data_IF_748968860524
#
_entry.id   IF_748968860524
#
_cell.length_a   1.000
_cell.length_b   1.000
_cell.length_c   1.000
_cell.angle_alpha   90.00
_cell.angle_beta   90.00
_cell.angle_gamma   90.00
#
_symmetry.space_group_name_H-M   'P 1'
#
loop_
_entity.id
_entity.type
_entity.pdbx_description
1 polymer ?
#
# COMPACT_ATOMS: atom_id res chain seq x y z
N UNK A 1 -40.24 37.57 64.56
CA UNK A 1 -39.45 36.83 64.66
C UNK A 1 -39.89 35.61 64.42
N UNK A 2 -40.42 34.93 63.16
CA UNK A 2 -40.91 33.76 63.19
C UNK A 2 -40.62 32.85 62.00
N UNK A 3 -40.12 31.45 61.82
CA UNK A 3 -39.06 31.42 60.72
C UNK A 3 -39.73 31.02 58.84
N UNK A 4 -38.82 31.67 58.28
CA UNK A 4 -39.54 30.92 56.96
C UNK A 4 -38.54 29.70 56.83
N UNK A 5 -39.97 28.74 56.98
CA UNK A 5 -38.88 27.36 56.11
C UNK A 5 -39.42 26.88 54.72
N UNK A 6 -38.19 27.30 54.39
CA UNK A 6 -38.24 27.39 52.74
C UNK A 6 -37.97 25.22 52.35
N UNK A 7 -38.71 24.72 52.37
CA UNK A 7 -38.69 23.45 51.72
C UNK A 7 -38.21 23.35 50.56
N UNK A 8 -36.78 22.84 50.56
CA UNK A 8 -35.50 22.85 49.66
C UNK A 8 -36.13 20.63 49.34
N UNK A 9 -37.15 21.15 48.50
CA UNK A 9 -37.41 19.94 47.61
C UNK A 9 -36.87 19.99 46.08
N UNK A 10 -35.65 20.40 45.84
CA UNK A 10 -35.29 20.42 44.52
C UNK A 10 -34.45 19.58 44.51
N UNK A 11 -35.67 18.05 44.42
CA UNK A 11 -35.07 16.76 43.93
C UNK A 11 -34.81 16.35 42.63
N UNK A 12 -33.74 16.73 42.18
CA UNK A 12 -33.09 15.62 41.13
C UNK A 12 -33.74 15.36 39.97
N UNK A 13 -33.91 16.70 38.85
CA UNK A 13 -33.61 16.44 37.27
C UNK A 13 -32.84 16.12 36.90
N UNK A 14 -31.71 15.01 37.41
CA UNK A 14 -30.61 14.68 36.91
C UNK A 14 -31.15 13.30 35.55
N UNK A 15 -31.44 13.50 34.16
CA UNK A 15 -32.08 12.54 33.69
C UNK A 15 -32.23 12.48 32.20
N UNK A 16 -32.45 13.83 31.72
CA UNK A 16 -32.79 14.16 30.60
C UNK A 16 -32.08 15.37 29.54
N UNK A 17 -30.83 14.22 29.05
CA UNK A 17 -30.23 15.57 28.59
C UNK A 17 -31.00 16.20 27.19
N UNK A 18 -30.99 17.24 26.83
CA UNK A 18 -31.78 18.23 26.14
C UNK A 18 -32.07 17.58 25.06
N UNK A 19 -33.06 17.41 24.46
CA UNK A 19 -33.59 16.51 23.60
C UNK A 19 -32.71 16.91 21.98
N UNK A 20 -32.61 18.00 21.99
CA UNK A 20 -31.59 18.00 20.20
C UNK A 20 -29.72 17.63 20.97
N UNK A 21 -29.48 17.20 22.07
CA UNK A 21 -28.18 16.62 21.92
C UNK A 21 -28.36 14.86 22.42
N UNK A 22 -29.64 14.52 22.56
CA UNK A 22 -30.34 13.09 22.35
C UNK A 22 -29.85 13.02 20.68
N UNK A 23 -30.60 13.62 20.02
CA UNK A 23 -30.38 13.71 18.86
C UNK A 23 -29.60 13.89 17.79
N UNK A 24 -28.40 14.40 18.49
CA UNK A 24 -27.25 14.88 17.75
C UNK A 24 -26.00 13.47 18.02
N UNK A 25 -26.64 13.30 19.47
CA UNK A 25 -25.79 11.81 19.99
C UNK A 25 -25.88 10.88 18.68
N UNK A 26 -27.27 10.68 18.37
CA UNK A 26 -27.96 9.30 17.60
C UNK A 26 -27.52 9.68 16.06
N UNK A 27 -27.33 11.18 15.82
CA UNK A 27 -27.24 11.36 14.23
C UNK A 27 -25.62 10.85 13.85
N UNK A 28 -24.63 11.40 14.83
CA UNK A 28 -23.35 11.08 15.01
C UNK A 28 -22.77 9.85 15.20
N UNK A 29 -23.23 8.79 15.84
CA UNK A 29 -23.53 7.61 15.52
C UNK A 29 -23.71 6.75 14.79
N UNK A 30 -25.32 7.24 13.84
CA UNK A 30 -24.96 6.63 12.55
C UNK A 30 -23.93 7.13 11.47
N UNK A 31 -23.74 8.31 11.15
CA UNK A 31 -22.69 8.64 10.75
C UNK A 31 -21.38 7.85 10.88
N UNK A 32 -20.88 7.74 12.09
CA UNK A 32 -19.86 7.31 12.57
C UNK A 32 -20.08 5.55 11.92
N UNK A 33 -21.35 4.94 12.29
CA UNK A 33 -21.42 3.47 11.85
C UNK A 33 -20.84 3.65 10.09
N UNK A 34 -21.54 4.34 9.70
CA UNK A 34 -21.65 5.00 7.70
C UNK A 34 -20.68 4.97 7.17
N UNK A 35 -19.87 5.70 7.75
CA UNK A 35 -18.72 6.36 7.61
C UNK A 35 -17.48 4.59 7.64
N UNK A 36 -17.23 3.75 8.91
CA UNK A 36 -17.11 2.39 9.10
C UNK A 36 -17.18 1.52 7.72
N UNK A 37 -18.99 1.34 7.55
CA UNK A 37 -19.34 0.64 6.71
C UNK A 37 -19.12 0.57 5.31
N UNK A 38 -18.38 2.05 4.94
CA UNK A 38 -17.98 2.44 3.69
C UNK A 38 -16.61 1.98 3.49
N UNK A 39 -15.51 2.81 4.68
CA UNK A 39 -14.42 2.09 4.74
C UNK A 39 -14.02 0.61 4.42
N UNK A 40 -15.04 -0.33 5.19
CA UNK A 40 -15.12 -1.93 4.52
C UNK A 40 -15.47 -2.12 3.59
N UNK A 41 -16.32 -1.82 2.67
CA UNK A 41 -16.73 -1.67 1.45
C UNK A 41 -15.71 -1.28 0.46
N UNK A 42 -15.25 -0.42 0.76
CA UNK A 42 -13.64 0.00 -0.01
C UNK A 42 -12.56 -0.99 0.06
N UNK A 43 -12.34 -1.47 0.99
CA UNK A 43 -11.45 -2.70 1.41
C UNK A 43 -11.62 -3.64 0.90
N UNK A 44 -12.91 -4.12 0.85
CA UNK A 44 -13.17 -5.43 0.08
C UNK A 44 -13.17 -5.20 -1.44
N UNK A 45 -13.63 -4.04 -1.93
CA UNK A 45 -13.56 -3.40 -3.40
C UNK A 45 -12.13 -3.20 -3.86
N UNK A 46 -11.00 -2.72 -3.03
CA UNK A 46 -9.30 -2.94 -3.67
C UNK A 46 -8.98 -4.37 -3.73
N UNK A 47 -9.01 -5.34 -2.23
CA UNK A 47 -8.94 -6.63 -2.50
C UNK A 47 -9.76 -7.62 -3.69
N UNK A 48 -10.89 -7.10 -4.29
CA UNK A 48 -10.78 -7.96 -5.53
C UNK A 48 -10.55 -7.56 -6.43
N UNK A 49 -10.37 -6.02 -6.56
CA UNK A 49 -9.44 -5.69 -7.61
C UNK A 49 -7.98 -6.39 -7.97
N UNK A 50 -7.08 -6.44 -6.72
CA UNK A 50 -6.14 -6.90 -6.53
C UNK A 50 -5.74 -8.57 -6.99
N UNK A 51 -7.13 -9.17 -6.73
CA UNK A 51 -7.12 -10.68 -6.88
C UNK A 51 -7.41 -10.61 -8.32
N UNK A 52 -8.21 -9.58 -9.11
CA UNK A 52 -8.17 -9.95 -10.52
C UNK A 52 -7.35 -9.68 -11.30
N UNK A 53 -6.02 -8.65 -10.85
CA UNK A 53 -4.87 -9.04 -11.39
C UNK A 53 -3.75 -9.03 -10.88
N UNK A 54 -3.04 -9.85 -10.87
CA UNK A 54 -1.74 -10.14 -9.91
C UNK A 54 -0.53 -9.61 -10.59
N UNK A 55 -0.34 -9.23 -11.05
CA UNK A 55 0.52 -7.74 -12.10
C UNK A 55 0.51 -6.27 -11.45
N UNK A 56 -0.52 -6.43 -10.45
CA UNK A 56 -0.39 -4.74 -9.68
C UNK A 56 0.06 -5.16 -8.43
N UNK A 57 1.06 -4.27 -8.14
CA UNK A 57 1.37 -3.95 -6.68
C UNK A 57 0.35 -3.51 -5.58
N UNK A 58 0.29 -3.70 -4.93
CA UNK A 58 -0.82 -3.14 -3.73
C UNK A 58 -0.77 -1.79 -2.73
N UNK A 59 0.43 -1.74 -3.00
CA UNK A 59 1.28 -0.40 -2.36
C UNK A 59 1.13 0.59 -3.60
N UNK A 60 0.14 0.35 -4.81
CA UNK A 60 0.32 1.31 -5.63
C UNK A 60 -1.28 1.85 -6.05
N UNK A 61 -2.26 1.21 -5.48
CA UNK A 61 -3.85 1.55 -5.18
C UNK A 61 -4.33 1.88 -4.22
N UNK A 62 -4.50 2.99 -4.14
CA UNK A 62 -5.04 4.42 -2.88
C UNK A 62 -6.17 5.09 -3.88
N UNK A 63 -6.68 5.66 -2.33
CA UNK A 63 -8.14 6.43 -2.34
C UNK A 63 -8.80 5.90 -1.05
N UNK A 64 -9.35 7.01 -0.99
CA UNK A 64 -10.87 6.97 -0.20
C UNK A 64 -11.98 7.08 -0.45
N UNK A 65 -12.05 6.98 -1.77
CA UNK A 65 -13.53 7.04 -2.60
C UNK A 65 -13.51 5.71 -3.54
N UNK A 66 -14.25 5.25 -4.28
CA UNK A 66 -14.58 3.88 -5.36
C UNK A 66 -13.70 4.99 -6.40
N UNK A 67 -13.66 5.65 -7.39
CA UNK A 67 -13.49 6.60 -8.33
C UNK A 67 -12.29 6.94 -8.21
N UNK A 68 -11.77 7.24 -6.99
CA UNK A 68 -10.18 7.22 -6.63
C UNK A 68 -9.40 5.72 -7.03
N UNK A 69 -9.92 4.78 -6.07
CA UNK A 69 -9.66 3.44 -6.32
C UNK A 69 -9.22 3.27 -7.67
N UNK A 70 -10.63 3.20 -8.36
CA UNK A 70 -10.44 3.14 -9.52
C UNK A 70 -9.36 3.17 -10.40
N UNK A 71 -9.49 4.86 -10.59
CA UNK A 71 -8.07 5.89 -11.10
C UNK A 71 -6.46 5.64 -10.65
N UNK A 72 -6.45 5.12 -9.30
CA UNK A 72 -5.40 4.78 -8.71
C UNK A 72 -4.44 3.45 -9.89
N UNK A 73 -5.95 2.48 -9.49
CA UNK A 73 -6.03 0.86 -9.66
C UNK A 73 -5.57 0.86 -11.21
N UNK A 74 -6.18 1.51 -12.33
CA UNK A 74 -6.09 1.71 -13.71
C UNK A 74 -4.28 2.48 -13.92
N UNK A 75 -3.64 3.19 -13.15
CA UNK A 75 -2.78 3.85 -13.51
C UNK A 75 -1.67 2.69 -12.92
N UNK A 76 -1.52 2.28 -12.05
CA UNK A 76 -0.61 1.26 -11.49
C UNK A 76 -0.49 -0.21 -12.56
N UNK A 77 -1.90 -0.10 -12.94
CA UNK A 77 -1.90 -1.57 -13.97
C UNK A 77 -0.69 -1.22 -15.55
N UNK A 78 -0.99 0.00 -16.11
CA UNK A 78 -0.38 0.84 -16.84
C UNK A 78 0.86 0.57 -16.23
N UNK A 79 1.21 1.03 -15.40
CA UNK A 79 2.49 1.10 -14.56
C UNK A 79 3.52 -0.48 -14.98
N UNK A 80 2.42 -1.25 -14.46
CA UNK A 80 2.85 -2.94 -14.63
C UNK A 80 2.85 -3.54 -15.75
N UNK A 81 2.07 -2.50 -16.54
CA UNK A 81 1.91 -3.15 -18.18
C UNK A 81 3.69 -2.61 -19.11
N UNK A 82 3.72 -1.34 -18.27
CA UNK A 82 5.09 -0.90 -19.23
C UNK A 82 6.05 -2.14 -18.23
N UNK A 83 6.53 -1.97 -17.20
CA UNK A 83 7.41 -2.53 -16.92
C UNK A 83 7.81 -4.34 -17.57
N UNK A 84 5.89 -4.90 -17.93
CA UNK A 84 6.09 -6.16 -18.41
C UNK A 84 6.62 -6.45 -19.95
N UNK A 85 6.42 -4.94 -20.48
CA UNK A 85 6.49 -4.85 -21.89
C UNK A 85 8.05 -4.73 -22.02
N UNK A 86 8.79 -3.59 -20.81
CA UNK A 86 10.06 -3.00 -21.00
C UNK A 86 11.19 -4.43 -20.04
N UNK A 87 10.58 -5.37 -19.95
CA UNK A 87 11.10 -6.76 -19.88
C UNK A 87 11.08 -8.05 -20.86
N UNK A 88 10.47 -7.48 -22.07
CA UNK A 88 10.06 -8.31 -23.34
C UNK A 88 11.62 -8.80 -23.97
N UNK A 89 11.37 -9.69 -24.94
CA UNK A 89 12.52 -10.97 -25.35
C UNK A 89 13.86 -10.63 -24.94
N UNK A 90 14.49 -9.58 -24.94
CA UNK A 90 15.86 -9.28 -24.49
C UNK A 90 16.74 -10.17 -23.91
N UNK A 91 15.54 -11.12 -22.88
CA UNK A 91 16.89 -11.38 -22.10
C UNK A 91 16.83 -13.00 -22.45
N UNK A 92 16.43 -13.35 -23.86
CA UNK A 92 16.40 -14.92 -24.45
C UNK A 92 17.84 -14.40 -25.37
N UNK A 93 17.94 -13.62 -26.23
CA UNK A 93 18.95 -13.48 -27.39
C UNK A 93 20.00 -12.88 -26.56
N UNK A 94 21.14 -13.53 -25.81
CA UNK A 94 22.59 -13.19 -25.80
C UNK A 94 23.37 -13.31 -27.89
N UNK A 95 23.25 -12.24 -28.01
CA UNK A 95 23.89 -12.13 -29.69
C UNK A 95 25.00 -13.09 -29.96
N UNK A 96 24.64 -14.15 -30.86
CA UNK A 96 25.76 -15.03 -30.97
C UNK A 96 27.48 -14.39 -30.97
N UNK A 97 27.41 -13.17 -31.61
CA UNK A 97 28.62 -12.53 -31.57
C UNK A 97 29.14 -12.14 -30.05
N UNK A 98 29.07 -11.95 -29.43
CA UNK A 98 28.93 -11.24 -27.63
C UNK A 98 30.49 -12.54 -27.67
N UNK A 99 31.90 -12.24 -27.49
CA UNK A 99 32.93 -12.61 -26.95
C UNK A 99 32.54 -13.62 -25.45
N UNK A 100 32.25 -14.89 -25.35
CA UNK A 100 32.23 -15.07 -24.10
C UNK A 100 33.17 -14.95 -23.20
N UNK A 101 32.55 -14.38 -22.11
CA UNK A 101 33.66 -14.22 -21.09
C UNK A 101 34.43 -15.63 -20.80
N UNK A 102 36.05 -15.69 -21.31
CA UNK A 102 36.72 -16.21 -20.86
C UNK A 102 36.35 -17.12 -19.56
N UNK A 103 35.67 -17.53 -18.68
CA UNK A 103 35.90 -18.33 -17.65
C UNK A 103 37.62 -18.84 -17.35
N UNK A 104 38.62 -18.00 -17.22
CA UNK A 104 39.55 -18.06 -16.24
C UNK A 104 39.43 -18.99 -15.16
N UNK A 105 39.94 -20.25 -15.41
CA UNK A 105 40.14 -20.95 -14.00
C UNK A 105 40.86 -20.74 -12.68
N UNK A 106 40.71 -20.65 -11.63
CA UNK A 106 41.10 -20.33 -10.71
C UNK A 106 42.97 -20.83 -11.00
N UNK A 107 43.73 -19.41 -11.24
CA UNK A 107 44.99 -19.83 -11.57
C UNK A 107 45.93 -19.14 -10.01
N UNK A 108 46.45 -19.94 -10.09
CA UNK A 108 47.91 -20.17 -8.88
C UNK A 108 48.17 -18.95 -9.14
N UNK A 109 49.13 -18.44 -7.98
CA UNK A 109 50.04 -17.28 -7.77
C UNK A 109 51.51 -17.27 -8.93
N UNK A 110 51.89 -18.71 -8.56
CA UNK A 110 53.23 -19.68 -9.48
C UNK A 110 52.60 -19.04 -10.98
N UNK A 111 51.38 -19.51 -11.72
CA UNK A 111 51.08 -19.66 -13.28
C UNK A 111 50.81 -18.38 -13.51
N UNK A 112 50.40 -17.20 -12.75
CA UNK A 112 50.75 -15.87 -13.23
C UNK A 112 52.02 -15.37 -13.21
N UNK A 113 52.74 -15.79 -12.74
CA UNK A 113 54.53 -14.98 -12.84
C UNK A 113 54.97 -16.00 -13.62
N UNK A 114 54.78 -17.14 -14.07
CA UNK A 114 55.24 -17.70 -15.68
C UNK A 114 54.65 -17.21 -16.48
N UNK A 115 53.52 -17.26 -16.68
CA UNK A 115 52.92 -16.34 -17.95
C UNK A 115 53.60 -14.90 -18.15
N UNK A 116 53.43 -13.93 -16.67
CA UNK A 116 53.98 -12.45 -16.73
C UNK A 116 55.43 -12.62 -17.55
N UNK A 117 56.72 -13.61 -16.93
CA UNK A 117 57.71 -14.15 -17.53
C UNK A 117 58.20 -14.09 -19.12
N UNK A 118 57.06 -15.34 -19.46
CA UNK A 118 57.24 -15.80 -20.68
C UNK A 118 56.03 -14.45 -21.76
N UNK A 119 55.73 -13.67 -21.64
CA UNK A 119 55.07 -12.39 -22.50
C UNK A 119 56.08 -11.30 -22.45
N UNK A 120 57.14 -11.49 -21.69
CA UNK A 120 58.25 -9.82 -21.86
C UNK A 120 59.14 -10.37 -22.07
N UNK A 121 59.18 -11.88 -22.83
CA UNK A 121 60.51 -12.26 -23.45
C UNK A 121 60.52 -12.61 -24.90
N UNK A 122 59.12 -12.24 -25.37
CA UNK A 122 59.04 -12.48 -26.78
C UNK A 122 58.54 -10.74 -27.58
#
# INVERSE_FOLDING_TARGET
MDEIVIDATEQTAAGDGDPLQQELAEKDAELLARSESERELLARYREVLLASDTGVDPALVEGETLAAIDESFLRARETADLARGSLGPGLQRVSPGAPGRRKLGPTTPFEKIREGLSRRAG
#
